data_IF_554337399739
#
_entry.id   IF_554337399739
#
_cell.length_a   1.000
_cell.length_b   1.000
_cell.length_c   1.000
_cell.angle_alpha   90.00
_cell.angle_beta   90.00
_cell.angle_gamma   90.00
#
_symmetry.space_group_name_H-M   'P 1'
#
loop_
_entity.id
_entity.type
_entity.pdbx_description
1 polymer ?
#
# COMPACT_ATOMS: atom_id res chain seq x y z
N UNK A 1 15.27 -5.29 9.82
CA UNK A 1 15.36 -5.70 8.37
C UNK A 1 14.70 -6.01 7.23
N UNK A 2 14.63 -5.06 6.75
CA UNK A 2 13.83 -5.29 5.29
C UNK A 2 14.43 -5.99 4.05
N UNK A 3 13.65 -7.03 3.76
CA UNK A 3 14.25 -7.06 2.40
C UNK A 3 13.40 -6.53 1.18
N UNK A 4 14.65 -6.32 0.31
CA UNK A 4 13.74 -5.70 -0.84
C UNK A 4 13.03 -6.69 -1.60
N UNK A 5 11.28 -6.00 -1.86
CA UNK A 5 11.04 -7.21 -2.69
C UNK A 5 11.03 -6.54 -3.97
N UNK A 6 11.40 -7.78 -4.41
CA UNK A 6 12.12 -8.75 -6.07
C UNK A 6 10.44 -8.35 -6.82
N UNK A 7 10.89 -7.25 -7.63
CA UNK A 7 9.50 -6.45 -8.70
C UNK A 7 9.94 -7.47 -9.63
N UNK A 8 9.42 -8.72 -9.80
CA UNK A 8 9.18 -9.76 -10.83
C UNK A 8 7.96 -9.35 -11.10
N UNK A 9 7.24 -8.68 -11.89
CA UNK A 9 5.69 -8.65 -11.96
C UNK A 9 6.12 -8.08 -14.01
N UNK A 10 5.17 -9.56 -14.62
CA UNK A 10 4.85 -9.10 -16.19
C UNK A 10 3.83 -8.10 -16.27
N UNK A 11 3.59 -7.56 -14.92
CA UNK A 11 2.23 -6.51 -15.27
C UNK A 11 2.59 -5.04 -15.46
N UNK A 12 4.19 -4.91 -14.88
CA UNK A 12 4.70 -3.46 -15.12
C UNK A 12 5.72 -3.61 -16.76
N UNK A 13 5.56 -2.40 -17.32
CA UNK A 13 6.49 -1.85 -18.02
C UNK A 13 7.98 -2.16 -17.24
N UNK A 14 8.54 -2.69 -18.77
CA UNK A 14 10.17 -2.59 -18.23
C UNK A 14 11.03 -1.46 -17.77
N UNK A 15 10.37 -0.18 -18.78
CA UNK A 15 10.86 0.70 -18.24
C UNK A 15 10.82 1.31 -17.35
N UNK A 16 9.53 1.03 -16.66
CA UNK A 16 9.20 1.95 -15.45
C UNK A 16 9.70 0.65 -14.08
N UNK A 17 10.01 -0.71 -14.44
CA UNK A 17 10.64 -1.57 -13.36
C UNK A 17 12.05 -0.86 -13.36
N UNK A 18 12.68 0.01 -14.63
CA UNK A 18 14.14 -0.07 -14.12
C UNK A 18 14.33 1.24 -13.09
N UNK A 19 13.07 2.44 -12.94
CA UNK A 19 13.24 3.23 -12.69
C UNK A 19 12.46 2.92 -11.45
N UNK A 20 11.91 2.51 -11.21
CA UNK A 20 11.21 2.11 -9.68
C UNK A 20 12.20 1.64 -9.11
N UNK A 21 13.30 0.40 -9.45
CA UNK A 21 14.03 -0.15 -9.11
C UNK A 21 15.45 0.79 -8.57
N UNK A 22 15.56 2.07 -9.35
CA UNK A 22 16.30 3.25 -9.47
C UNK A 22 16.15 4.21 -8.21
N UNK A 23 14.62 4.50 -8.23
CA UNK A 23 14.07 5.12 -6.90
C UNK A 23 14.07 4.62 -5.55
N UNK A 24 13.70 3.10 -5.59
CA UNK A 24 13.87 2.02 -4.56
C UNK A 24 15.22 2.55 -4.00
N UNK A 25 16.13 2.31 -4.56
CA UNK A 25 17.75 2.37 -3.85
C UNK A 25 17.73 4.12 -3.37
N UNK A 26 16.93 4.90 -3.94
CA UNK A 26 17.31 6.01 -3.18
C UNK A 26 16.60 6.30 -2.16
N UNK A 27 15.61 6.36 -2.36
CA UNK A 27 14.26 5.59 -0.87
C UNK A 27 15.12 5.25 0.41
N UNK A 28 15.76 4.49 0.05
CA UNK A 28 16.04 3.83 0.92
C UNK A 28 17.66 4.43 1.61
N UNK A 29 18.73 5.09 0.90
CA UNK A 29 19.87 5.45 1.04
C UNK A 29 18.92 6.52 2.03
N UNK A 30 18.01 7.42 1.53
CA UNK A 30 17.63 8.75 1.99
C UNK A 30 16.94 8.25 4.29
N UNK A 31 16.50 7.09 3.90
CA UNK A 31 15.94 6.63 5.04
C UNK A 31 16.68 6.39 5.77
N UNK A 32 17.95 5.36 5.62
CA UNK A 32 18.77 4.76 5.82
C UNK A 32 19.56 5.96 6.86
N UNK A 33 19.93 7.42 5.89
CA UNK A 33 20.12 8.80 6.31
C UNK A 33 19.39 8.92 7.16
N UNK A 34 18.50 8.96 7.69
CA UNK A 34 17.02 9.24 8.52
C UNK A 34 16.28 10.55 7.60
N UNK A 35 16.66 10.95 6.62
CA UNK A 35 16.37 11.46 5.43
C UNK A 35 14.87 11.35 4.73
N UNK A 36 13.84 11.47 5.89
CA UNK A 36 12.59 10.79 5.75
C UNK A 36 11.44 11.31 4.86
N UNK A 37 11.87 13.66 4.93
CA UNK A 37 11.63 14.49 4.28
C UNK A 37 12.01 14.55 2.98
N UNK A 38 13.51 14.38 2.92
CA UNK A 38 13.98 13.94 0.99
C UNK A 38 13.85 12.62 0.50
N UNK A 39 12.82 11.51 1.41
CA UNK A 39 12.87 10.21 0.07
C UNK A 39 11.14 10.69 -0.15
N UNK A 40 10.61 11.72 0.40
CA UNK A 40 8.97 11.96 -0.23
C UNK A 40 8.99 12.10 -2.03
N UNK A 41 9.91 12.74 -2.56
CA UNK A 41 9.55 13.12 -4.06
C UNK A 41 10.01 11.91 -4.51
N UNK A 42 11.18 11.28 -4.38
CA UNK A 42 11.10 9.85 -4.76
C UNK A 42 9.71 8.78 -4.62
N UNK A 43 9.45 8.47 -3.55
CA UNK A 43 8.32 7.85 -3.00
C UNK A 43 6.90 8.35 -3.57
N UNK A 44 6.44 9.82 -4.13
CA UNK A 44 5.76 10.38 -4.74
C UNK A 44 5.48 9.87 -6.07
N UNK A 45 6.97 9.92 -7.25
CA UNK A 45 7.54 9.36 -8.37
C UNK A 45 6.62 7.97 -8.15
N UNK A 46 7.35 7.25 -7.65
CA UNK A 46 6.92 5.56 -7.36
C UNK A 46 5.60 5.21 -7.39
N UNK A 47 4.86 6.11 -6.77
CA UNK A 47 3.53 5.85 -6.57
C UNK A 47 2.56 6.35 -7.85
N UNK A 48 3.05 7.19 -8.61
CA UNK A 48 2.60 8.09 -10.14
C UNK A 48 3.06 6.68 -10.74
N UNK A 49 3.68 6.46 -10.79
CA UNK A 49 4.29 5.20 -11.87
C UNK A 49 3.27 4.07 -11.89
N UNK A 50 3.21 4.43 -10.57
CA UNK A 50 2.56 2.75 -10.07
C UNK A 50 1.17 3.17 -10.47
N UNK A 51 0.75 3.96 -10.10
CA UNK A 51 -0.84 4.43 -10.78
C UNK A 51 -1.10 4.42 -11.97
N UNK A 52 0.13 5.19 -13.04
CA UNK A 52 -0.42 5.07 -14.06
C UNK A 52 -0.61 3.41 -15.00
N UNK A 53 0.11 3.02 -14.46
CA UNK A 53 0.32 1.32 -15.02
C UNK A 53 -0.89 1.09 -15.25
N UNK A 54 -1.19 0.67 -17.02
CA UNK A 54 -2.34 0.45 -17.45
C UNK A 54 -2.56 -0.91 -17.38
N UNK A 55 -3.68 -1.64 -16.81
CA UNK A 55 -3.87 -3.34 -17.62
C UNK A 55 -3.97 -3.33 -18.80
N UNK A 56 -3.25 -4.76 -19.28
CA UNK A 56 -3.39 -4.85 -20.51
C UNK A 56 -4.77 -5.58 -20.68
N UNK A 57 -5.11 -5.01 -22.04
CA UNK A 57 -6.77 -5.58 -22.20
C UNK A 57 -6.28 -7.02 -23.44
N UNK A 58 -6.47 -7.87 -22.82
CA UNK A 58 -6.48 -9.40 -23.24
C UNK A 58 -6.97 -9.68 -23.92
N UNK A 59 -6.97 -9.72 -25.37
CA UNK A 59 -7.36 -9.93 -26.60
C UNK A 59 -8.40 -10.96 -26.85
N UNK A 60 -8.10 -12.08 -25.81
CA UNK A 60 -8.84 -13.65 -25.44
C UNK A 60 -8.97 -13.41 -23.78
N UNK A 61 -10.35 -13.61 -24.09
CA UNK A 61 -11.29 -13.98 -22.60
C UNK A 61 -10.22 -14.73 -21.27
N UNK A 62 -9.18 -14.57 -20.81
CA UNK A 62 -8.56 -14.97 -19.48
C UNK A 62 -9.00 -14.37 -18.71
N UNK A 63 -10.42 -14.23 -17.94
CA UNK A 63 -10.65 -13.52 -16.44
C UNK A 63 -9.57 -13.82 -15.45
N UNK A 64 -8.96 -15.08 -15.28
CA UNK A 64 -8.26 -15.29 -14.20
C UNK A 64 -7.14 -14.40 -14.11
N UNK A 65 -6.89 -14.07 -15.80
CA UNK A 65 -5.07 -13.60 -15.71
C UNK A 65 -5.76 -12.08 -15.57
N UNK A 66 -6.56 -11.73 -16.46
CA UNK A 66 -7.19 -9.85 -16.25
C UNK A 66 -6.97 -9.98 -14.37
N UNK A 67 -7.80 -10.79 -13.55
CA UNK A 67 -7.87 -10.49 -11.99
C UNK A 67 -6.56 -10.52 -11.74
N UNK A 68 -5.50 -11.74 -11.59
CA UNK A 68 -3.96 -11.64 -11.31
C UNK A 68 -3.26 -10.27 -11.52
N UNK A 69 -3.62 -9.81 -12.24
CA UNK A 69 -3.11 -8.63 -12.69
C UNK A 69 -3.54 -7.45 -12.76
N UNK A 70 -4.85 -7.57 -12.03
CA UNK A 70 -5.56 -6.34 -10.69
C UNK A 70 -5.06 -6.37 -9.65
N UNK A 71 -5.11 -7.65 -8.95
CA UNK A 71 -4.54 -8.07 -7.66
C UNK A 71 -2.98 -7.72 -7.42
N UNK A 72 -2.36 -7.78 -8.77
CA UNK A 72 -0.45 -7.09 -8.32
C UNK A 72 -0.55 -5.74 -8.46
N UNK A 73 -1.73 -4.75 -9.02
CA UNK A 73 -1.73 -3.75 -9.36
C UNK A 73 -2.05 -3.29 -8.05
N UNK A 74 -3.34 -3.79 -7.55
CA UNK A 74 -3.82 -3.33 -6.60
C UNK A 74 -3.21 -3.75 -4.79
N UNK A 75 -2.26 -4.45 -5.32
CA UNK A 75 -0.63 -4.72 -3.88
C UNK A 75 -0.10 -3.91 -4.11
N UNK A 76 0.58 -3.69 -5.24
CA UNK A 76 1.48 -2.53 -5.26
C UNK A 76 1.14 -1.10 -5.20
N UNK A 77 -0.52 -0.55 -5.68
CA UNK A 77 -0.58 0.71 -4.76
C UNK A 77 -0.88 0.15 -3.49
N UNK A 78 -1.37 -0.43 -2.93
CA UNK A 78 -1.62 -0.13 -1.74
C UNK A 78 0.01 0.07 -1.10
N UNK A 79 0.88 -0.73 -1.34
CA UNK A 79 2.58 -0.56 -0.64
C UNK A 79 2.60 0.55 -0.81
N UNK A 80 2.93 1.21 -2.35
CA UNK A 80 3.34 2.53 -2.66
C UNK A 80 2.61 3.53 -1.82
N UNK A 81 1.57 3.65 -1.65
CA UNK A 81 0.89 4.89 -1.12
C UNK A 81 1.26 4.74 0.31
N UNK A 82 0.92 3.46 0.77
CA UNK A 82 1.56 3.18 2.42
C UNK A 82 2.79 4.04 2.62
N UNK A 83 3.99 3.12 2.14
CA UNK A 83 5.19 3.93 2.40
C UNK A 83 5.43 5.42 1.98
N UNK A 84 4.57 6.13 1.00
CA UNK A 84 4.34 7.51 1.21
C UNK A 84 3.66 8.19 2.06
N UNK A 85 2.58 7.59 2.73
CA UNK A 85 1.25 8.21 3.38
C UNK A 85 2.22 7.93 4.74
N UNK A 86 3.22 7.27 5.40
CA UNK A 86 4.12 7.20 6.59
C UNK A 86 5.29 7.73 6.25
N UNK A 87 5.54 8.81 5.20
CA UNK A 87 7.07 8.88 5.34
C UNK A 87 6.07 10.68 5.25
N UNK A 88 5.21 10.99 4.74
CA UNK A 88 4.51 12.04 5.02
C UNK A 88 3.91 12.27 6.20
N UNK A 89 3.63 11.12 7.36
CA UNK A 89 3.13 11.50 8.43
C UNK A 89 4.29 11.63 8.96
N UNK A 90 4.99 10.85 8.99
CA UNK A 90 6.72 11.34 9.83
C UNK A 90 7.44 12.65 9.69
N UNK A 91 6.98 13.25 7.90
CA UNK A 91 7.05 14.53 8.02
C UNK A 91 6.61 15.59 8.85
N UNK A 92 4.67 15.32 9.21
CA UNK A 92 3.83 16.09 9.74
C UNK A 92 3.03 16.98 8.52
N UNK A 93 2.85 16.47 7.30
CA UNK A 93 2.34 16.54 6.50
C UNK A 93 0.74 15.60 6.37
N UNK A 94 0.01 15.69 7.41
CA UNK A 94 -0.85 15.16 7.73
C UNK A 94 -2.04 15.12 6.75
N UNK A 95 -2.67 16.06 5.99
CA UNK A 95 -3.18 16.30 5.14
C UNK A 95 -2.73 15.23 3.39
N UNK A 96 -1.38 15.26 3.27
CA UNK A 96 -0.82 14.30 2.43
C UNK A 96 -1.14 13.16 2.91
N UNK A 97 -0.82 12.41 3.93
CA UNK A 97 -0.58 11.26 5.13
C UNK A 97 -2.21 10.64 4.77
N UNK A 98 -3.31 11.78 5.15
CA UNK A 98 -4.27 11.01 4.75
C UNK A 98 -5.11 10.56 3.44
N UNK A 99 -4.42 11.74 2.48
CA UNK A 99 -5.16 11.06 0.94
C UNK A 99 -4.07 10.00 1.04
N UNK A 100 -2.85 9.86 0.71
CA UNK A 100 -1.94 8.67 0.24
C UNK A 100 -2.31 7.29 1.24
N UNK A 101 -3.12 7.50 2.63
CA UNK A 101 -3.31 6.55 3.43
C UNK A 101 -4.55 5.72 3.02
N UNK A 102 -5.45 6.28 2.83
CA UNK A 102 -6.78 6.48 2.45
C UNK A 102 -6.92 5.46 0.95
N UNK A 103 -6.07 6.14 0.22
CA UNK A 103 -5.67 4.98 -1.52
C UNK A 103 -5.47 3.92 -0.66
N UNK A 104 -4.77 3.39 -0.08
CA UNK A 104 -4.03 2.34 0.85
C UNK A 104 -4.86 0.99 1.11
N UNK A 105 -5.74 2.15 2.21
CA UNK A 105 -6.69 0.99 2.52
C UNK A 105 -7.94 0.60 1.70
N UNK A 106 -8.38 1.32 0.49
CA UNK A 106 -9.34 1.43 -0.18
C UNK A 106 -8.81 0.27 -1.24
N UNK A 107 -7.09 -0.35 -1.75
CA UNK A 107 -7.09 -1.14 -2.45
C UNK A 107 -6.97 -2.32 -1.43
N UNK A 108 -6.19 -2.47 -0.75
CA UNK A 108 -6.40 -3.44 0.60
C UNK A 108 -7.57 -4.04 0.73
N UNK A 109 -8.55 -3.10 0.96
CA UNK A 109 -10.14 -3.62 1.09
C UNK A 109 -10.07 -3.88 -0.47
N UNK A 110 -10.01 -3.40 -1.66
CA UNK A 110 -10.72 -4.24 -2.71
C UNK A 110 -9.49 -5.77 -3.12
N UNK A 111 -8.76 -5.68 -2.60
CA UNK A 111 -8.11 -7.25 -2.03
C UNK A 111 -8.73 -8.39 -1.20
N UNK A 112 -9.10 -7.62 -0.52
CA UNK A 112 -10.04 -8.31 0.43
C UNK A 112 -11.29 -9.39 -0.25
N UNK A 113 -11.92 -7.96 -1.13
CA UNK A 113 -13.00 -8.49 -1.38
C UNK A 113 -13.67 -9.74 -2.04
N UNK A 114 -12.55 -10.50 -3.09
CA UNK A 114 -12.26 -11.39 -3.78
C UNK A 114 -12.32 -12.83 -3.44
N UNK A 115 -12.37 -12.68 -2.06
CA UNK A 115 -12.00 -14.32 -0.29
C UNK A 115 -10.08 -14.73 -1.07
N UNK A 116 -9.61 -13.90 -1.20
CA UNK A 116 -8.43 -14.52 -1.91
C UNK A 116 -7.41 -13.59 -0.68
N UNK A 117 -7.90 -12.72 0.52
CA UNK A 117 -7.08 -11.82 1.24
C UNK A 117 -6.00 -13.17 1.74
N UNK A 118 -4.93 -12.45 1.81
CA UNK A 118 -3.57 -13.10 2.60
C UNK A 118 -3.83 -12.58 3.97
N UNK A 119 -3.18 -13.55 5.27
CA UNK A 119 -2.88 -12.76 6.63
C UNK A 119 -2.21 -11.65 6.51
N UNK A 120 -1.41 -11.45 5.31
CA UNK A 120 -0.06 -10.58 5.81
C UNK A 120 -1.10 -9.11 5.20
N UNK A 121 -2.07 -9.08 3.97
CA UNK A 121 -2.93 -8.16 3.62
C UNK A 121 -3.80 -7.57 5.08
N UNK A 122 -4.39 -8.44 5.46
CA UNK A 122 -5.16 -8.29 6.87
C UNK A 122 -4.33 -7.32 7.13
N UNK A 123 -3.53 -7.40 8.00
CA UNK A 123 -2.43 -6.84 9.06
C UNK A 123 -1.59 -5.70 8.82
N UNK A 124 -1.79 -5.81 6.94
CA UNK A 124 -1.26 -4.48 6.55
C UNK A 124 -2.44 -3.08 6.47
N UNK A 125 -3.64 -3.79 6.29
CA UNK A 125 -4.77 -2.94 6.54
C UNK A 125 -5.34 -2.76 7.76
N UNK A 126 -5.28 -3.58 8.73
CA UNK A 126 -5.01 -2.58 10.29
C UNK A 126 -3.74 -1.92 10.70
N UNK A 127 -2.29 -2.05 10.18
CA UNK A 127 -1.55 -0.91 10.48
C UNK A 127 -2.18 0.26 9.55
N UNK A 128 -2.55 0.10 8.38
CA UNK A 128 -3.31 1.23 7.22
C UNK A 128 -4.16 2.14 8.34
N UNK A 129 -5.29 1.59 8.79
CA UNK A 129 -6.37 1.66 9.68
C UNK A 129 -5.50 2.66 10.83
N UNK A 130 -4.52 2.15 11.52
CA UNK A 130 -3.93 2.75 12.76
C UNK A 130 -3.12 3.90 12.68
N UNK A 131 -2.47 4.01 11.03
CA UNK A 131 -1.95 4.86 10.70
C UNK A 131 -2.88 6.44 10.34
N UNK A 132 -4.02 5.71 9.70
CA UNK A 132 -5.21 6.81 9.13
C UNK A 132 -5.70 7.51 10.70
N UNK A 133 -5.99 6.10 11.54
CA UNK A 133 -6.25 6.89 13.03
C UNK A 133 -5.61 8.24 13.72
N UNK A 134 -4.13 8.00 13.64
CA UNK A 134 -3.24 8.82 13.85
C UNK A 134 -3.55 10.41 13.47
N UNK A 135 -3.36 9.86 12.16
CA UNK A 135 -3.26 11.52 11.15
C UNK A 135 -4.50 11.84 11.81
N UNK A 136 -5.81 11.40 11.77
CA UNK A 136 -6.74 12.11 12.15
C UNK A 136 -7.20 12.71 13.95
N UNK A 137 -6.27 12.18 14.78
CA UNK A 137 -6.44 12.59 15.71
C UNK A 137 -5.97 13.86 16.04
N UNK A 138 -4.44 13.62 15.07
CA UNK A 138 -3.55 15.28 14.95
C UNK A 138 -4.34 16.12 14.51
N UNK A 139 -5.24 16.03 13.13
CA UNK A 139 -6.46 16.92 12.81
C UNK A 139 -7.48 17.13 12.98
N UNK A 140 -7.51 16.57 14.69
CA UNK A 140 -8.84 16.74 15.21
C UNK A 140 -10.29 16.54 14.79
N UNK A 141 -10.10 15.07 13.80
CA UNK A 141 -11.11 15.06 13.47
C UNK A 141 -11.86 13.31 13.93
N UNK A 142 -12.16 13.33 15.57
CA UNK A 142 -12.57 12.90 16.03
C UNK A 142 -13.72 11.79 15.48
N UNK A 143 -14.95 12.52 14.83
CA UNK A 143 -15.46 11.65 13.96
C UNK A 143 -15.14 10.46 13.00
N UNK A 144 -13.83 10.56 12.25
CA UNK A 144 -13.29 10.10 11.42
C UNK A 144 -12.19 9.31 12.13
N UNK A 145 -12.35 9.27 13.12
CA UNK A 145 -11.25 8.10 14.24
C UNK A 145 -12.64 7.37 14.63
N UNK A 146 -13.86 7.17 14.83
CA UNK A 146 -14.58 6.78 15.43
C UNK A 146 -14.78 5.66 14.03
N UNK A 147 -15.12 6.45 13.01
CA UNK A 147 -15.20 5.86 11.75
C UNK A 147 -14.15 4.56 11.31
N UNK A 148 -13.27 4.65 11.10
CA UNK A 148 -11.93 3.54 11.35
C UNK A 148 -11.67 2.82 12.48
N UNK A 149 -12.16 2.77 13.46
CA UNK A 149 -12.15 2.07 14.50
C UNK A 149 -13.19 0.99 14.22
N UNK A 150 -14.56 1.34 13.82
CA UNK A 150 -15.60 0.30 13.31
C UNK A 150 -15.34 0.01 11.84
N UNK A 151 -14.79 0.58 11.14
CA UNK A 151 -14.25 -0.24 9.84
C UNK A 151 -12.92 -1.44 10.20
N UNK A 152 -12.32 -1.47 11.25
CA UNK A 152 -11.19 -1.84 11.68
C UNK A 152 -11.74 -3.23 12.57
N UNK A 153 -12.88 -3.34 13.34
CA UNK A 153 -13.43 -4.78 13.65
C UNK A 153 -13.98 -5.01 12.89
N UNK A 154 -14.53 -5.12 11.33
CA UNK A 154 -15.07 -5.78 10.19
C UNK A 154 -13.75 -6.92 9.94
N UNK A 155 -12.54 -6.69 10.21
CA UNK A 155 -11.35 -7.31 10.05
C UNK A 155 -10.67 -7.94 11.26
N UNK A 156 -11.17 -9.53 11.20
CA UNK A 156 -9.99 -10.36 12.21
C UNK A 156 -9.01 -10.99 12.18
N UNK A 157 -8.15 -10.90 12.64
CA UNK A 157 -6.72 -11.72 12.85
C UNK A 157 -7.53 -13.26 12.37
N UNK A 158 -7.29 -13.94 11.33
CA UNK A 158 -7.13 -15.82 11.36
C UNK A 158 -6.54 -15.61 12.35
N UNK A 159 -7.21 -16.58 13.48
CA UNK A 159 -6.33 -17.40 14.32
C UNK A 159 -5.46 -18.87 13.49
N UNK A 160 -4.25 -18.91 13.70
CA UNK A 160 -3.52 -19.26 13.40
C UNK A 160 -4.34 -20.84 14.02
N UNK A 161 -3.82 -21.68 12.56
CA UNK A 161 -4.07 -23.34 12.62
C UNK A 161 -3.82 -23.32 13.66
N UNK A 162 -4.78 -23.73 14.74
CA UNK A 162 -4.49 -24.66 16.26
C UNK A 162 -4.16 -25.96 15.64
N UNK A 163 -2.95 -26.47 16.39
CA UNK A 163 -2.34 -28.02 16.14
C UNK A 163 -3.61 -28.87 16.20
N UNK A 164 -3.64 -29.34 15.37
CA UNK A 164 -5.25 -30.46 15.92
C UNK A 164 -4.28 -31.85 16.22
N UNK A 165 -3.81 -31.90 17.12
CA UNK A 165 -2.96 -33.21 17.73
C UNK A 165 -4.27 -34.18 18.02
#
# INVERSE_FOLDING_TARGET
MNAPHSLKSTSINPANLIELEALSQIVSEKQNNKDVRGSIPYLAKMAQIIDNQRLEELTNNNEQQQRIQQQTLYSLQADAHRQLGQAYLGAGLYTQAEASLSITIQRLESLLKDNNGSTDTVLQLLQGYDLLKECFEVMNKPHLVQGMENRKLKYTIPSPPGDQQ
#
